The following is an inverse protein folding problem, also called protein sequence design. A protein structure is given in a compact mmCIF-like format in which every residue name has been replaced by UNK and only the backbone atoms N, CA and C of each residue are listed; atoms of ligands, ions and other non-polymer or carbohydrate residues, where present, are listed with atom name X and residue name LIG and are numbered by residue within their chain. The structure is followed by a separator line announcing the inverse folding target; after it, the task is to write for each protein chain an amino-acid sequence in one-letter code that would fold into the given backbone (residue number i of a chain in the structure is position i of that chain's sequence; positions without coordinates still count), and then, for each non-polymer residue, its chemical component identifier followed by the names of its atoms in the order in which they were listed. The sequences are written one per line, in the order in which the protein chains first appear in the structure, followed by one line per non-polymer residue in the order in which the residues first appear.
data_IF_554005678636
#
_entry.id   IF_554005678636
#
_cell.length_a   1.000
_cell.length_b   1.000
_cell.length_c   1.000
_cell.angle_alpha   90.00
_cell.angle_beta   90.00
_cell.angle_gamma   90.00
#
_symmetry.space_group_name_H-M   'P 1'
#
loop_
_entity.id
_entity.type
_entity.pdbx_description
1 polymer ?
#
# COMPACT_ATOMS: atom_id res chain seq x y z
N UNK A 1 6.19 -17.68 -9.71
CA UNK A 1 6.09 -16.17 -9.51
C UNK A 1 4.35 -15.82 -9.31
N UNK A 2 4.08 -16.11 -8.20
CA UNK A 2 2.84 -15.54 -7.78
C UNK A 2 2.69 -13.38 -8.25
N UNK A 3 1.80 -13.57 -9.29
CA UNK A 3 1.55 -12.25 -9.66
C UNK A 3 0.12 -12.03 -9.11
N UNK A 4 0.30 -11.25 -7.83
CA UNK A 4 -0.66 -10.31 -6.96
C UNK A 4 -0.73 -9.03 -7.81
N UNK A 5 -1.74 -9.43 -8.72
CA UNK A 5 -2.39 -8.62 -9.78
C UNK A 5 -2.73 -7.32 -8.70
N UNK A 6 -2.39 -6.35 -8.03
CA UNK A 6 -2.97 -5.09 -7.59
C UNK A 6 -2.92 -3.82 -9.06
N UNK A 7 -3.38 -3.95 -9.27
CA UNK A 7 -3.99 -3.15 -10.80
C UNK A 7 -5.06 -2.17 -9.71
N UNK A 8 -5.33 -1.99 -8.58
CA UNK A 8 -6.99 -1.35 -7.99
C UNK A 8 -6.39 0.00 -7.58
N UNK A 9 -4.72 0.08 -7.22
CA UNK A 9 -4.66 1.52 -6.67
C UNK A 9 -3.73 2.53 -8.00
N UNK A 10 -3.70 1.76 -8.90
CA UNK A 10 -3.10 2.54 -10.27
C UNK A 10 -4.19 3.45 -10.79
N UNK A 11 -3.61 4.69 -11.21
CA UNK A 11 -4.10 6.35 -11.40
C UNK A 11 -5.06 6.76 -9.93
N UNK A 12 -5.02 6.15 -9.01
CA UNK A 12 -5.42 6.93 -8.08
C UNK A 12 -4.55 8.15 -7.65
N UNK A 13 -5.13 9.05 -7.18
CA UNK A 13 -4.33 10.84 -6.78
C UNK A 13 -3.78 10.17 -5.28
N UNK A 14 -2.61 10.57 -4.78
CA UNK A 14 -1.96 10.94 -3.24
C UNK A 14 -2.77 11.44 -2.66
N UNK A 15 -3.01 11.26 -1.34
CA UNK A 15 -4.21 11.86 -0.35
C UNK A 15 -3.89 11.52 0.88
N UNK A 16 -3.90 12.03 1.50
CA UNK A 16 -3.35 12.00 3.37
C UNK A 16 -5.11 11.90 3.89
N UNK A 17 -5.16 10.72 5.43
CA UNK A 17 -6.04 10.43 5.70
C UNK A 17 -5.72 10.84 7.27
N UNK A 18 -6.49 11.58 7.99
CA UNK A 18 -6.03 11.79 9.46
C UNK A 18 -6.71 11.04 10.23
N UNK A 19 -6.74 9.63 10.24
CA UNK A 19 -7.41 9.15 11.18
C UNK A 19 -8.42 9.36 12.13
N UNK A 20 -7.84 10.08 13.19
CA UNK A 20 -7.72 10.44 14.59
C UNK A 20 -8.64 12.11 14.75
N UNK A 21 -8.04 13.06 13.56
CA UNK A 21 -8.93 14.66 13.77
C UNK A 21 -9.51 15.10 12.62
N UNK A 22 -9.84 13.97 12.08
CA UNK A 22 -11.20 14.78 10.89
C UNK A 22 -12.63 13.79 10.81
N UNK A 23 -12.90 13.84 10.29
CA UNK A 23 -14.72 13.63 9.93
C UNK A 23 -14.22 11.94 9.22
N UNK A 24 -15.06 10.68 9.80
CA UNK A 24 -14.17 9.66 9.12
C UNK A 24 -14.12 9.58 7.66
N UNK A 25 -13.30 8.91 7.17
CA UNK A 25 -13.09 8.78 6.00
C UNK A 25 -14.07 8.22 5.12
N UNK A 26 -14.97 8.73 4.17
CA UNK A 26 -15.84 8.55 3.19
C UNK A 26 -15.34 7.26 2.73
N UNK A 27 -14.97 6.12 3.18
CA UNK A 27 -14.91 5.11 2.45
C UNK A 27 -15.83 4.06 2.95
N UNK A 28 -16.61 3.05 1.74
CA UNK A 28 -17.56 2.52 2.07
C UNK A 28 -17.50 1.38 2.72
N UNK A 29 -15.52 1.09 3.36
CA UNK A 29 -15.24 -0.27 3.32
C UNK A 29 -14.71 -0.32 4.68
N UNK A 30 -14.09 0.69 4.87
CA UNK A 30 -13.48 0.93 6.01
C UNK A 30 -14.38 2.33 7.14
N UNK A 31 -14.09 1.97 8.46
CA UNK A 31 -14.72 3.53 8.74
C UNK A 31 -13.62 4.75 8.90
N UNK A 32 -12.88 4.09 9.11
CA UNK A 32 -11.45 5.42 8.88
C UNK A 32 -9.73 4.79 8.70
N UNK A 33 -9.02 5.42 7.73
CA UNK A 33 -7.81 4.79 6.85
C UNK A 33 -6.75 6.11 7.96
N UNK A 34 -5.52 5.39 7.68
CA UNK A 34 -4.32 6.33 8.04
C UNK A 34 -3.20 6.82 7.02
N UNK A 35 -2.86 7.77 7.11
CA UNK A 35 -0.94 8.06 6.43
C UNK A 35 -1.83 8.58 5.30
N UNK A 36 -0.54 8.78 4.50
CA UNK A 36 -0.33 9.31 2.82
C UNK A 36 -0.36 7.83 2.08
N UNK A 37 -1.55 7.61 1.20
CA UNK A 37 -1.47 6.77 0.25
C UNK A 37 -2.49 6.98 -0.80
N UNK A 38 -1.99 6.25 -2.17
CA UNK A 38 -3.18 6.61 -3.25
C UNK A 38 -4.53 5.44 -3.00
N UNK A 39 -5.11 6.06 -1.93
CA UNK A 39 -6.39 5.81 -1.63
C UNK A 39 -7.35 5.59 -2.58
N UNK A 40 -8.26 4.04 -2.19
CA UNK A 40 -8.92 3.56 -3.16
C UNK A 40 -10.43 3.64 -2.69
N UNK A 41 -11.54 3.50 -3.32
CA UNK A 41 -13.04 3.10 -2.57
C UNK A 41 -12.49 1.35 -1.59
N UNK A 42 -12.66 1.02 -0.57
CA UNK A 42 -12.68 -0.23 -0.37
C UNK A 42 -11.09 -0.56 -0.27
N UNK A 43 -9.99 0.10 0.00
CA UNK A 43 -8.47 0.45 0.07
C UNK A 43 -7.77 -0.98 0.68
N UNK A 44 -7.48 -1.53 -0.64
CA UNK A 44 -6.61 -2.85 -0.40
C UNK A 44 -5.41 -3.20 -0.36
N UNK A 45 -4.39 -2.07 -0.23
CA UNK A 45 -2.98 -1.52 -0.04
C UNK A 45 -2.64 -0.79 0.91
N UNK A 46 -1.98 -0.44 1.91
CA UNK A 46 -1.67 0.80 2.61
C UNK A 46 -0.05 0.96 3.10
N UNK A 47 0.82 0.64 2.82
CA UNK A 47 2.17 0.30 3.23
C UNK A 47 2.71 1.62 4.65
N UNK A 48 1.80 2.53 3.89
CA UNK A 48 1.97 3.74 5.09
C UNK A 48 1.14 3.57 5.70
N UNK A 49 0.02 2.81 6.44
CA UNK A 49 -0.71 2.79 7.35
C UNK A 49 -0.40 2.60 8.86
N UNK A 50 -0.92 3.11 9.68
CA UNK A 50 -0.54 2.92 11.50
C UNK A 50 -0.01 1.61 11.69
N UNK A 51 0.84 1.70 11.87
CA UNK A 51 2.07 0.53 12.66
C UNK A 51 1.11 0.18 14.02
N UNK A 52 0.63 -0.90 13.91
CA UNK A 52 0.12 -1.73 15.19
C UNK A 52 1.17 -2.71 15.85
N UNK A 53 1.34 -2.92 17.25
CA UNK A 53 1.80 -4.32 18.01
C UNK A 53 0.67 -5.14 17.87
N UNK A 54 -0.36 -4.92 17.83
CA UNK A 54 -1.69 -5.70 17.96
C UNK A 54 -2.38 -5.45 16.95
N UNK A 55 -3.58 -6.58 16.59
CA UNK A 55 -4.91 -6.66 16.13
C UNK A 55 -5.58 -5.30 15.54
N UNK A 56 -5.99 -4.87 14.87
CA UNK A 56 -6.61 -3.65 14.82
C UNK A 56 -8.20 -4.47 14.86
N UNK A 57 -8.83 -3.40 15.01
CA UNK A 57 -10.57 -3.32 14.53
C UNK A 57 -11.31 -2.85 13.71
N UNK A 58 -10.57 -2.23 13.56
CA UNK A 58 -10.80 -1.30 12.16
C UNK A 58 -10.02 -1.66 10.75
N UNK A 59 -10.67 -2.06 9.65
CA UNK A 59 -10.45 -2.70 8.97
C UNK A 59 -8.91 -1.41 7.97
N UNK A 60 -8.71 -2.12 7.44
CA UNK A 60 -7.27 -1.16 6.35
C UNK A 60 -6.61 0.12 7.07
N UNK A 61 -7.11 0.35 8.49
CA UNK A 61 -6.51 1.20 9.49
C UNK A 61 -5.36 0.89 9.75
N UNK A 62 -4.66 0.00 9.49
CA UNK A 62 -2.97 -0.77 9.70
C UNK A 62 -2.28 -0.72 8.41
N UNK A 63 -0.77 -0.48 8.31
CA UNK A 63 -0.46 -1.46 7.49
C UNK A 63 -1.09 -2.41 6.87
N UNK A 64 -1.35 -2.33 5.66
CA UNK A 64 -2.18 -3.28 5.61
C UNK A 64 -2.02 -3.89 3.32
N UNK A 65 -2.39 -5.28 3.29
CA UNK A 65 -1.95 -5.48 2.34
C UNK A 65 -3.36 -7.21 2.12
N UNK A 66 -4.22 -6.50 1.25
CA UNK A 66 -4.99 -7.06 1.13
C UNK A 66 -4.48 -8.69 0.62
N UNK A 67 -4.64 -10.06 0.91
CA UNK A 67 -4.88 -11.17 0.31
C UNK A 67 -5.94 -11.55 -0.37
N UNK A 68 -6.32 -11.99 -1.76
CA UNK A 68 -7.19 -12.00 -2.36
C UNK A 68 -8.02 -13.44 -1.38
N UNK A 69 -9.57 -13.59 -1.32
CA UNK A 69 -10.15 -14.85 -0.39
C UNK A 69 -9.80 -14.82 0.79
N UNK A 70 -9.20 -13.82 1.36
CA UNK A 70 -8.76 -13.98 2.73
C UNK A 70 -8.55 -12.86 3.22
N UNK A 71 -10.18 -12.73 4.09
CA UNK A 71 -10.95 -11.17 4.87
C UNK A 71 -9.39 -10.52 5.98
N UNK A 72 -9.29 -11.71 6.79
CA UNK A 72 -8.53 -12.02 7.56
C UNK A 72 -6.88 -10.71 7.50
N UNK A 73 -6.79 -10.55 6.27
CA UNK A 73 -4.98 -10.25 6.24
C UNK A 73 -5.36 -8.83 5.86
N UNK A 74 -7.04 -8.20 6.00
CA UNK A 74 -7.14 -6.52 6.15
C UNK A 74 -6.15 -6.14 7.53
N UNK A 75 -6.12 -7.33 8.86
CA UNK A 75 -6.02 -6.76 10.31
C UNK A 75 -4.25 -7.96 10.54
N UNK A 76 -3.82 -8.12 9.51
CA UNK A 76 -2.76 -8.19 9.96
C UNK A 76 -1.40 -7.60 10.45
N UNK A 77 -0.74 -7.84 11.24
CA UNK A 77 0.47 -6.81 11.88
C UNK A 77 1.75 -6.93 10.86
N UNK A 78 2.26 -5.91 9.99
CA UNK A 78 3.52 -6.44 9.46
C UNK A 78 4.50 -5.45 10.72
N UNK A 79 6.00 -6.25 11.13
CA UNK A 79 7.03 -5.84 11.57
C UNK A 79 7.70 -4.99 10.61
N UNK A 80 7.67 -4.92 9.69
CA UNK A 80 8.92 -4.53 8.42
C UNK A 80 7.58 -3.99 7.36
N UNK A 81 8.18 -2.88 6.44
CA UNK A 81 7.63 -2.91 4.97
C UNK A 81 8.47 -2.26 4.36
N UNK A 82 8.81 -2.70 3.27
CA UNK A 82 9.78 -1.71 2.41
C UNK A 82 9.30 -1.95 0.85
N UNK A 83 9.13 -0.46 0.04
CA UNK A 83 8.91 -0.18 -1.11
C UNK A 83 10.23 -0.07 -1.94
N UNK A 84 10.53 -0.75 -2.44
CA UNK A 84 11.70 -0.78 -3.88
C UNK A 84 11.20 -0.57 -4.93
N UNK A 85 12.11 0.37 -6.10
CA UNK A 85 11.91 0.34 -7.06
C UNK A 85 13.21 -0.20 -7.83
N UNK A 86 13.35 -0.54 -9.60
CA UNK A 86 14.36 -1.12 -10.13
C UNK A 86 13.42 -0.24 -11.20
N UNK A 87 14.95 0.52 -12.09
CA UNK A 87 14.87 0.18 -13.69
C UNK A 87 13.98 -0.75 -14.59
N UNK A 88 13.31 -0.03 -15.68
CA UNK A 88 12.23 -1.86 -16.58
C UNK A 88 13.63 -2.86 -16.60
N UNK A 89 14.37 -1.44 -17.24
CA UNK A 89 15.49 -2.29 -18.44
C UNK A 89 16.53 -2.33 -17.61
N UNK A 90 16.48 -3.04 -16.36
CA UNK A 90 17.73 -3.33 -15.21
C UNK A 90 17.48 -4.76 -15.61
N UNK A 91 18.60 -5.20 -16.58
CA UNK A 91 18.93 -6.58 -17.13
C UNK A 91 19.81 -7.36 -15.95
N UNK A 92 19.47 -8.37 -14.85
CA UNK A 92 19.92 -9.32 -14.17
C UNK A 92 21.45 -9.24 -13.66
N UNK A 93 22.63 -8.38 -14.98
CA UNK A 93 23.88 -7.92 -15.05
C UNK A 93 24.76 -6.88 -15.68
N UNK A 94 23.61 -5.72 -16.20
CA UNK A 94 24.20 -5.03 -16.90
C UNK A 94 24.07 -3.85 -16.06
N UNK A 95 24.33 -3.41 -14.99
CA UNK A 95 24.48 -1.83 -14.50
C UNK A 95 25.11 -0.78 -15.46
N UNK A 96 24.42 0.63 -15.32
CA UNK A 96 24.17 1.76 -15.66
C UNK A 96 25.09 1.90 -16.79
N UNK A 97 25.27 1.20 -17.69
CA UNK A 97 26.36 1.40 -19.03
C UNK A 97 25.32 2.95 -19.70
N UNK A 98 25.75 4.06 -19.41
CA UNK A 98 25.72 5.07 -20.36
C UNK A 98 26.78 4.66 -21.54
N UNK A 99 26.29 4.82 -22.99
CA UNK A 99 26.92 4.99 -23.75
C UNK A 99 26.92 6.80 -23.89
N UNK A 100 28.40 7.21 -24.12
CA UNK A 100 28.96 8.31 -24.31
C UNK A 100 28.72 8.51 -25.92
N UNK A 101 27.41 8.95 -25.93
CA UNK A 101 27.16 9.49 -27.49
C UNK A 101 28.38 10.60 -27.91
N UNK A 102 29.09 10.32 -29.14
CA UNK A 102 30.63 11.38 -29.88
C UNK A 102 29.59 12.58 -30.06
#
# INVERSE_FOLDING_TARGET
QVTTRCPKHNGEKFTIKKSMTESPDRDSCSARLSGGWWFKTCNEANLNGRKFTQKSTIRALGITWHIKDIYDSYFYTYDKVEMKIRDYDYGFCTGALKFKDT
#
